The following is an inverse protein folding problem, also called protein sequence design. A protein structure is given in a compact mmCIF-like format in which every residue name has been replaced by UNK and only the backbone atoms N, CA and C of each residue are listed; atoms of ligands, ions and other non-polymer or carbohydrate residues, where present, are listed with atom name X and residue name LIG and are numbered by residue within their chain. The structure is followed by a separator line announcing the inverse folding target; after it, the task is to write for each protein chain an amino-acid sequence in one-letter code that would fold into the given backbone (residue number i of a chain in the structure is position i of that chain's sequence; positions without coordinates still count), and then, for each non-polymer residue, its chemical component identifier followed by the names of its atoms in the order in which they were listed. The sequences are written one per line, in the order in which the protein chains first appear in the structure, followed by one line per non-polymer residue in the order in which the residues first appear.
data_IF_361312568199
#
_entry.id   IF_361312568199
#
_cell.length_a   1.000
_cell.length_b   1.000
_cell.length_c   1.000
_cell.angle_alpha   90.00
_cell.angle_beta   90.00
_cell.angle_gamma   90.00
#
_symmetry.space_group_name_H-M   'P 1'
#
loop_
_entity.id
_entity.type
_entity.pdbx_description
1 polymer ?
#
# COMPACT_ATOMS: atom_id res chain seq x y z
N UNK A 1 34.92 14.70 21.15
CA UNK A 1 34.42 13.73 19.44
C UNK A 1 33.26 14.08 19.19
N UNK A 2 33.41 14.97 18.23
CA UNK A 2 31.65 15.18 17.87
C UNK A 2 30.79 14.29 17.21
N UNK A 3 29.39 14.01 17.72
CA UNK A 3 28.67 13.03 16.70
C UNK A 3 28.11 13.62 15.47
N UNK A 4 28.24 13.08 14.49
CA UNK A 4 27.82 13.32 13.23
C UNK A 4 25.88 13.10 13.14
N UNK A 5 25.31 13.93 13.48
CA UNK A 5 24.14 14.20 13.01
C UNK A 5 24.13 13.86 11.54
N UNK A 6 23.65 13.30 11.41
CA UNK A 6 23.07 12.64 9.95
C UNK A 6 22.09 13.35 9.60
N UNK A 7 22.33 14.99 9.31
CA UNK A 7 20.74 15.58 8.67
C UNK A 7 20.46 15.46 6.90
N UNK A 8 19.54 14.28 7.14
CA UNK A 8 19.14 13.81 5.67
C UNK A 8 17.60 14.49 5.59
N UNK A 9 17.95 15.35 5.10
CA UNK A 9 17.06 16.52 4.43
C UNK A 9 16.87 15.88 2.97
N UNK A 10 16.11 14.81 2.73
CA UNK A 10 16.14 14.35 1.86
C UNK A 10 14.16 15.19 1.31
N UNK A 11 14.39 16.82 0.57
CA UNK A 11 13.25 17.30 -0.05
C UNK A 11 12.76 16.44 -1.11
N UNK A 12 12.28 14.88 -0.99
CA UNK A 12 11.85 14.29 -1.99
C UNK A 12 9.90 14.76 -2.19
N UNK A 13 9.93 15.26 -3.00
CA UNK A 13 8.27 15.34 -3.58
C UNK A 13 8.17 14.52 -3.62
N UNK A 14 7.39 13.59 -2.78
CA UNK A 14 6.40 12.81 -2.16
C UNK A 14 5.24 13.00 -2.44
N UNK A 15 4.64 13.11 -4.26
CA UNK A 15 3.32 13.06 -4.78
C UNK A 15 2.82 11.66 -3.88
N UNK A 16 1.44 11.83 -3.43
CA UNK A 16 1.11 11.10 -2.75
C UNK A 16 0.09 10.36 -3.45
N UNK A 17 0.27 8.61 -3.41
CA UNK A 17 -0.39 8.07 -4.82
C UNK A 17 -2.16 8.67 -4.29
N UNK A 18 -2.16 9.33 -2.95
CA UNK A 18 -3.96 9.80 -3.21
C UNK A 18 -4.38 11.16 -4.29
N UNK A 19 -3.00 11.92 -4.38
CA UNK A 19 -3.46 12.91 -4.85
C UNK A 19 -3.36 12.39 -6.35
N UNK A 20 -3.03 11.43 -6.96
CA UNK A 20 -3.79 11.26 -8.78
C UNK A 20 -4.51 10.39 -8.48
N UNK A 21 -5.63 10.54 -7.56
CA UNK A 21 -6.76 9.52 -7.43
C UNK A 21 -7.88 10.39 -7.91
N UNK A 22 -7.87 11.73 -7.65
CA UNK A 22 -8.66 13.07 -7.83
C UNK A 22 -8.85 13.30 -8.79
N UNK A 23 -8.22 12.92 -10.32
CA UNK A 23 -8.09 13.37 -11.39
C UNK A 23 -9.20 12.66 -12.47
N UNK A 24 -10.12 11.59 -11.50
CA UNK A 24 -11.21 11.00 -11.91
C UNK A 24 -12.81 11.82 -12.08
N UNK A 25 -12.74 12.70 -12.93
CA UNK A 25 -13.44 13.62 -12.72
C UNK A 25 -14.37 12.96 -13.79
N UNK A 26 -15.76 12.96 -13.36
CA UNK A 26 -16.88 12.97 -14.09
C UNK A 26 -17.30 14.16 -15.29
N UNK A 27 -17.07 13.85 -16.28
CA UNK A 27 -17.20 14.96 -17.43
C UNK A 27 -17.56 13.61 -18.63
N UNK A 28 -18.29 12.94 -18.64
CA UNK A 28 -18.43 12.34 -19.75
C UNK A 28 -19.61 12.76 -20.72
N UNK A 29 -18.85 13.66 -21.47
CA UNK A 29 -19.39 13.72 -23.15
C UNK A 29 -18.44 13.32 -23.85
N UNK A 30 -18.46 11.94 -23.44
CA UNK A 30 -17.26 11.13 -24.74
C UNK A 30 -18.21 11.01 -25.99
N UNK A 31 -17.83 12.43 -26.80
CA UNK A 31 -17.68 12.15 -28.35
C UNK A 31 -17.04 10.58 -28.73
N UNK A 32 -18.44 9.55 -28.43
CA UNK A 32 -18.34 8.06 -29.23
C UNK A 32 -17.88 8.38 -31.02
N UNK A 33 -16.57 8.55 -31.05
CA UNK A 33 -15.77 7.82 -32.29
C UNK A 33 -16.17 6.85 -32.63
N UNK A 34 -16.75 5.96 -33.67
CA UNK A 34 -17.23 4.82 -33.20
C UNK A 34 -15.60 4.45 -34.05
N UNK A 35 -14.79 3.62 -33.20
CA UNK A 35 -13.45 3.30 -33.56
C UNK A 35 -14.24 2.02 -33.92
N UNK A 36 -13.79 1.25 -35.44
CA UNK A 36 -13.99 0.60 -36.35
C UNK A 36 -12.38 -0.49 -36.01
N UNK A 37 -12.90 -1.69 -35.32
CA UNK A 37 -11.70 -2.30 -34.96
C UNK A 37 -11.33 -3.67 -36.25
N UNK A 38 -10.52 -3.60 -36.80
CA UNK A 38 -10.15 -4.16 -38.35
C UNK A 38 -9.32 -6.00 -37.74
N UNK A 39 -10.06 -6.88 -39.01
CA UNK A 39 -9.24 -8.01 -38.35
C UNK A 39 -7.95 -8.46 -38.41
N UNK A 40 -7.53 -8.87 -38.04
CA UNK A 40 -5.49 -9.45 -38.02
C UNK A 40 -5.21 -10.36 -38.89
N UNK A 41 -6.55 -11.00 -39.62
CA UNK A 41 -6.27 -11.71 -40.69
C UNK A 41 -6.29 -11.35 -42.34
N UNK A 42 -7.50 -10.61 -41.88
CA UNK A 42 -8.33 -10.26 -42.92
C UNK A 42 -7.62 -8.50 -43.49
N UNK A 43 -6.87 -7.82 -43.81
CA UNK A 43 -6.83 -6.32 -43.96
C UNK A 43 -7.75 -5.51 -44.37
N UNK A 44 -8.31 -4.43 -43.79
CA UNK A 44 -9.49 -3.92 -44.49
C UNK A 44 -10.65 -4.58 -43.90
N UNK A 45 -10.85 -5.22 -43.16
CA UNK A 45 -11.91 -5.60 -42.83
C UNK A 45 -12.68 -5.77 -41.46
N UNK A 46 -13.69 -5.04 -41.03
CA UNK A 46 -14.08 -4.85 -39.93
C UNK A 46 -14.66 -5.78 -39.29
N UNK A 47 -14.41 -6.43 -37.95
CA UNK A 47 -14.73 -7.09 -37.09
C UNK A 47 -16.53 -7.17 -36.89
N UNK A 48 -17.20 -7.91 -37.15
CA UNK A 48 -18.68 -7.77 -37.15
C UNK A 48 -19.67 -8.88 -36.52
N UNK A 49 -18.98 -9.99 -36.35
CA UNK A 49 -19.35 -10.96 -35.84
C UNK A 49 -18.42 -11.51 -34.28
N UNK A 50 -19.21 -12.59 -33.55
CA UNK A 50 -18.32 -12.92 -32.51
C UNK A 50 -18.68 -14.83 -32.57
N UNK A 51 -17.74 -15.33 -32.74
CA UNK A 51 -17.93 -16.97 -32.79
C UNK A 51 -18.25 -17.32 -31.50
N UNK A 52 -19.33 -18.12 -30.71
CA UNK A 52 -19.49 -18.66 -29.55
C UNK A 52 -18.35 -19.69 -29.01
N UNK A 53 -18.46 -20.91 -30.11
CA UNK A 53 -17.60 -21.62 -29.60
C UNK A 53 -16.09 -21.70 -29.55
N UNK A 54 -15.86 -20.63 -30.29
CA UNK A 54 -14.24 -20.38 -29.56
C UNK A 54 -14.29 -19.01 -28.89
N UNK A 55 -15.00 -18.56 -28.87
CA UNK A 55 -14.82 -16.72 -27.69
C UNK A 55 -14.25 -15.72 -28.54
N UNK A 56 -14.10 -15.55 -29.23
CA UNK A 56 -13.63 -14.68 -30.55
C UNK A 56 -14.00 -13.95 -31.43
N UNK A 57 -13.77 -12.48 -31.49
CA UNK A 57 -14.59 -11.74 -32.37
C UNK A 57 -14.09 -11.71 -33.09
N UNK A 58 -14.97 -11.64 -34.60
CA UNK A 58 -14.50 -11.95 -36.14
C UNK A 58 -14.79 -11.38 -37.09
N UNK A 59 -14.46 -10.93 -38.45
CA UNK A 59 -14.61 -10.37 -39.98
C UNK A 59 -15.55 -11.03 -40.21
N UNK A 60 -16.41 -11.30 -41.24
CA UNK A 60 -17.64 -11.99 -41.97
C UNK A 60 -16.19 -12.92 -42.98
N UNK A 61 -15.50 -12.72 -43.60
CA UNK A 61 -14.36 -13.84 -44.23
C UNK A 61 -14.09 -14.49 -42.83
N UNK A 62 -13.59 -14.10 -42.14
CA UNK A 62 -13.33 -15.43 -41.19
C UNK A 62 -14.64 -16.59 -40.45
N UNK A 63 -15.62 -15.93 -40.70
CA UNK A 63 -17.16 -16.52 -40.47
C UNK A 63 -16.95 -17.37 -41.45
N UNK A 64 -17.06 -17.25 -42.65
CA UNK A 64 -16.96 -18.23 -43.64
C UNK A 64 -15.84 -19.15 -44.30
N UNK A 65 -14.70 -18.45 -44.11
CA UNK A 65 -13.39 -19.43 -44.26
C UNK A 65 -13.09 -20.63 -43.15
N UNK A 66 -12.84 -19.80 -41.81
CA UNK A 66 -12.17 -20.26 -40.84
C UNK A 66 -13.26 -20.70 -39.60
N UNK A 67 -14.47 -19.98 -39.70
CA UNK A 67 -15.90 -20.37 -38.59
C UNK A 67 -16.71 -21.06 -38.98
N UNK A 68 -16.58 -21.08 -40.92
CA UNK A 68 -17.83 -22.37 -41.52
C UNK A 68 -18.69 -23.09 -40.65
N UNK A 69 -18.03 -23.74 -40.01
CA UNK A 69 -18.18 -25.28 -39.10
C UNK A 69 -18.71 -25.11 -38.08
N UNK A 70 -18.68 -23.81 -37.50
CA UNK A 70 -19.10 -23.42 -35.74
C UNK A 70 -20.44 -23.24 -36.17
N UNK A 71 -21.28 -23.34 -35.16
CA UNK A 71 -23.22 -24.07 -35.52
C UNK A 71 -23.23 -22.00 -34.51
N UNK A 72 -22.46 -21.65 -34.10
CA UNK A 72 -22.99 -20.59 -33.46
C UNK A 72 -22.00 -18.84 -33.72
N UNK A 73 -22.38 -18.59 -34.87
CA UNK A 73 -21.83 -17.08 -35.19
C UNK A 73 -22.92 -16.39 -35.28
N UNK A 74 -22.62 -15.23 -34.16
CA UNK A 74 -23.71 -13.98 -33.92
C UNK A 74 -22.92 -12.96 -34.08
N UNK A 75 -23.58 -12.20 -34.52
CA UNK A 75 -23.27 -10.56 -34.45
C UNK A 75 -23.21 -9.70 -32.97
N UNK A 76 -21.86 -8.93 -33.17
CA UNK A 76 -21.36 -8.45 -32.54
C UNK A 76 -22.09 -8.00 -31.18
N UNK A 77 -23.28 -7.35 -31.67
CA UNK A 77 -24.40 -6.41 -30.27
C UNK A 77 -25.21 -7.52 -30.07
N UNK A 78 -25.53 -8.48 -30.84
CA UNK A 78 -26.23 -9.70 -29.89
C UNK A 78 -25.24 -10.22 -28.65
N UNK A 79 -23.73 -10.50 -29.17
CA UNK A 79 -22.68 -11.30 -28.34
C UNK A 79 -22.78 -10.64 -26.63
N UNK A 80 -22.18 -8.98 -27.31
CA UNK A 80 -21.92 -8.18 -26.07
C UNK A 80 -22.84 -7.70 -24.99
N UNK A 81 -24.47 -8.21 -24.77
CA UNK A 81 -24.71 -7.82 -23.78
C UNK A 81 -24.65 -9.35 -23.33
N UNK A 82 -24.40 -10.10 -23.60
CA UNK A 82 -24.69 -11.90 -23.11
C UNK A 82 -23.07 -11.49 -21.93
N UNK A 83 -21.67 -11.04 -23.03
CA UNK A 83 -20.97 -11.28 -22.48
C UNK A 83 -20.83 -10.51 -21.00
N UNK A 84 -21.42 -9.00 -21.08
CA UNK A 84 -20.75 -7.90 -20.04
C UNK A 84 -21.82 -8.76 -18.94
N UNK A 85 -23.46 -9.01 -19.18
CA UNK A 85 -24.35 -9.13 -18.57
C UNK A 85 -24.19 -11.09 -17.73
N UNK A 86 -22.90 -11.96 -18.55
CA UNK A 86 -22.77 -13.02 -18.16
C UNK A 86 -22.31 -13.44 -16.42
N UNK A 87 -22.81 -14.11 -15.70
CA UNK A 87 -22.51 -14.71 -14.51
C UNK A 87 -20.95 -14.47 -14.51
N UNK A 88 -20.95 -15.09 -15.38
CA UNK A 88 -19.28 -14.91 -15.28
C UNK A 88 -18.17 -13.80 -15.34
N UNK A 89 -18.37 -12.94 -15.96
CA UNK A 89 -18.16 -11.67 -16.05
C UNK A 89 -18.66 -10.49 -14.52
N UNK A 90 -19.84 -11.21 -14.19
CA UNK A 90 -19.86 -10.45 -12.69
C UNK A 90 -19.13 -11.11 -11.99
N UNK A 91 -19.12 -12.18 -11.33
CA UNK A 91 -18.52 -13.08 -10.61
C UNK A 91 -16.78 -12.41 -10.63
N UNK A 92 -16.25 -12.01 -11.56
CA UNK A 92 -14.60 -12.25 -11.47
C UNK A 92 -14.81 -10.65 -11.70
N UNK A 93 -15.95 -9.39 -12.12
CA UNK A 93 -15.93 -8.54 -11.66
C UNK A 93 -15.96 -8.12 -10.08
N UNK A 94 -16.91 -8.70 -8.86
CA UNK A 94 -17.14 -8.95 -7.97
C UNK A 94 -16.07 -9.03 -7.38
N UNK A 95 -15.49 -10.55 -7.91
CA UNK A 95 -14.10 -10.68 -7.11
C UNK A 95 -12.30 -10.05 -7.05
N UNK A 96 -12.87 -9.15 -8.45
CA UNK A 96 -11.54 -8.22 -8.47
C UNK A 96 -12.04 -7.16 -7.08
N UNK A 97 -12.77 -6.27 -7.15
CA UNK A 97 -13.37 -5.20 -6.46
C UNK A 97 -12.54 -6.00 -4.81
N UNK A 98 -13.62 -7.46 -4.51
CA UNK A 98 -13.40 -7.67 -3.01
C UNK A 98 -12.13 -7.71 -2.66
N UNK A 99 -11.23 -8.27 -3.79
CA UNK A 99 -9.35 -8.48 -3.67
C UNK A 99 -9.33 -7.16 -3.69
N UNK A 100 -9.45 -6.01 -4.53
CA UNK A 100 -8.78 -4.84 -4.14
C UNK A 100 -9.59 -3.98 -2.74
N UNK A 101 -10.45 -4.07 -2.62
CA UNK A 101 -10.62 -3.88 -1.21
C UNK A 101 -9.99 -4.69 -0.25
N UNK A 102 -10.02 -5.35 -0.37
CA UNK A 102 -9.09 -6.44 0.79
C UNK A 102 -7.51 -6.16 0.91
N UNK A 103 -6.82 -5.77 -0.02
CA UNK A 103 -5.88 -5.16 -0.06
C UNK A 103 -5.62 -4.02 -0.08
N UNK A 104 -6.69 -2.64 -0.02
CA UNK A 104 -6.61 -1.71 0.39
C UNK A 104 -6.89 -1.81 1.90
N UNK A 105 -7.69 -2.48 2.40
CA UNK A 105 -7.58 -2.52 4.23
C UNK A 105 -6.18 -3.43 4.65
N UNK A 106 -6.14 -4.30 3.98
CA UNK A 106 -4.61 -4.94 4.54
C UNK A 106 -3.29 -3.49 4.42
N UNK A 107 -3.38 -2.75 3.27
CA UNK A 107 -2.14 -1.85 3.15
C UNK A 107 -2.59 -0.94 4.26
N UNK A 108 -3.44 -0.66 4.76
CA UNK A 108 -3.95 0.44 5.84
C UNK A 108 -3.94 -0.32 7.17
N UNK A 109 -4.40 -1.54 7.35
CA UNK A 109 -3.40 -2.08 8.77
C UNK A 109 -2.51 -2.00 8.87
N UNK A 110 -1.49 -2.65 8.22
CA UNK A 110 0.24 -2.95 8.21
C UNK A 110 0.53 -1.32 8.06
N UNK A 111 0.44 -0.17 7.66
CA UNK A 111 0.53 1.44 8.29
C UNK A 111 -0.29 1.96 9.90
N UNK A 112 -1.37 1.16 10.09
CA UNK A 112 -1.18 1.46 11.30
C UNK A 112 -0.26 1.08 12.60
N UNK A 113 -0.30 -1.02 12.25
CA UNK A 113 0.76 -1.57 12.65
C UNK A 113 2.25 -0.50 13.15
N UNK A 114 2.85 -0.83 11.60
CA UNK A 114 3.68 0.59 11.78
C UNK A 114 4.23 1.43 12.71
N UNK A 115 3.39 2.69 12.90
CA UNK A 115 3.22 3.54 13.38
C UNK A 115 2.52 3.05 15.23
N UNK A 116 1.99 2.35 15.21
CA UNK A 116 2.22 1.51 16.58
C UNK A 116 3.19 0.84 17.61
N UNK A 117 4.27 -0.02 16.60
CA UNK A 117 4.94 0.13 16.82
C UNK A 117 6.37 0.59 16.88
N UNK A 118 6.17 1.80 16.63
CA UNK A 118 7.13 2.83 16.41
C UNK A 118 6.96 3.77 17.37
N UNK A 119 5.51 3.95 17.90
CA UNK A 119 5.13 4.65 19.10
C UNK A 119 5.94 3.66 20.44
N UNK A 120 5.39 2.55 20.22
CA UNK A 120 5.87 1.69 21.61
C UNK A 120 7.43 1.86 21.82
N UNK A 121 7.96 1.38 20.44
CA UNK A 121 9.92 1.19 20.31
C UNK A 121 10.21 2.65 20.96
N UNK A 122 9.62 3.87 20.96
CA UNK A 122 9.99 5.24 21.90
C UNK A 122 9.38 5.33 23.15
N UNK A 123 8.32 4.17 23.20
CA UNK A 123 7.51 4.72 24.67
C UNK A 123 8.80 3.25 25.70
N UNK A 124 9.50 2.38 25.03
CA UNK A 124 10.24 1.27 25.79
C UNK A 124 11.56 2.31 25.79
N UNK A 125 12.82 2.94 24.51
CA UNK A 125 13.28 3.57 24.85
C UNK A 125 13.62 4.84 26.15
N UNK A 126 12.56 5.37 25.82
CA UNK A 126 11.89 6.79 27.04
C UNK A 126 12.13 6.01 28.78
N UNK A 127 11.22 4.51 28.68
CA UNK A 127 11.15 3.92 29.70
C UNK A 127 12.91 3.37 30.44
N UNK A 128 13.48 3.26 29.24
CA UNK A 128 14.76 2.71 29.46
C UNK A 128 15.49 3.63 30.17
N UNK A 129 15.80 5.01 29.29
CA UNK A 129 16.20 6.18 30.01
C UNK A 129 15.86 6.50 31.23
N UNK A 130 14.73 6.44 31.46
CA UNK A 130 14.44 7.01 33.12
C UNK A 130 14.96 5.92 33.91
N UNK A 131 14.79 4.65 33.66
CA UNK A 131 15.25 3.75 34.31
C UNK A 131 16.44 4.25 35.08
N UNK A 132 17.45 4.42 33.56
CA UNK A 132 19.22 4.55 34.05
C UNK A 132 19.28 5.89 34.70
N UNK A 133 18.33 6.60 34.53
CA UNK A 133 18.56 8.23 34.97
C UNK A 133 18.50 8.31 36.45
N UNK A 134 16.99 7.67 36.90
CA UNK A 134 16.59 7.20 38.31
C UNK A 134 17.51 6.21 39.37
N UNK A 135 18.64 5.10 38.48
CA UNK A 135 19.57 4.48 39.11
C UNK A 135 20.58 5.10 39.13
N UNK A 136 21.34 5.81 38.52
CA UNK A 136 22.39 6.48 38.93
C UNK A 136 22.23 8.26 39.46
N UNK A 137 21.22 8.34 39.66
CA UNK A 137 20.36 9.38 40.98
C UNK A 137 20.63 9.03 41.78
N UNK A 138 20.38 7.84 42.30
CA UNK A 138 19.89 6.69 43.55
C UNK A 138 21.58 6.68 43.79
N UNK A 139 21.96 6.20 43.05
CA UNK A 139 23.60 5.79 43.51
C UNK A 139 24.60 7.18 43.82
N UNK A 140 24.21 8.31 43.28
CA UNK A 140 24.71 9.56 43.73
C UNK A 140 24.46 10.15 44.43
N UNK A 141 23.63 9.90 45.23
CA UNK A 141 22.86 10.30 46.52
C UNK A 141 23.28 9.20 47.53
N UNK A 142 23.75 8.00 47.44
CA UNK A 142 24.18 7.27 48.35
C UNK A 142 25.96 7.43 48.73
N UNK A 143 26.47 7.72 47.63
CA UNK A 143 27.88 8.38 47.62
C UNK A 143 27.62 9.53 48.10
N UNK A 144 27.12 10.24 48.00
CA UNK A 144 27.11 11.82 49.35
C UNK A 144 26.85 11.48 49.93
N UNK A 145 26.19 10.71 50.65
CA UNK A 145 25.48 10.34 51.72
C UNK A 145 26.96 9.68 52.94
N UNK A 146 28.02 8.55 52.20
CA UNK A 146 28.83 7.94 52.94
C UNK A 146 30.05 9.13 53.08
N UNK A 147 30.50 10.04 51.62
CA UNK A 147 31.32 10.57 51.96
C UNK A 147 30.85 11.42 53.20
N UNK A 148 29.63 11.85 53.62
CA UNK A 148 29.22 12.81 54.47
C UNK A 148 29.66 12.54 55.58
N UNK A 149 28.99 10.66 56.02
CA UNK A 149 29.35 10.42 57.45
C UNK A 149 30.91 10.08 57.53
N UNK A 150 32.00 9.54 56.73
CA UNK A 150 33.13 9.86 56.68
C UNK A 150 33.57 10.99 56.63
N UNK A 151 33.38 12.18 56.47
CA UNK A 151 33.91 13.08 56.47
C UNK A 151 33.69 13.60 58.38
N UNK A 152 32.29 13.40 58.74
CA UNK A 152 32.03 13.57 59.94
C UNK A 152 32.43 13.11 61.21
N UNK A 153 32.45 11.76 60.80
CA UNK A 153 33.18 10.62 61.65
C UNK A 153 35.03 10.65 61.60
N UNK A 154 35.49 11.57 60.61
CA UNK A 154 37.34 11.89 60.76
C UNK A 154 37.09 12.88 61.67
N UNK A 155 36.42 14.59 61.42
CA UNK A 155 36.08 15.36 62.31
C UNK A 155 36.02 14.83 63.61
N UNK A 156 35.20 14.16 64.09
CA UNK A 156 35.07 13.90 65.60
C UNK A 156 36.00 12.94 65.93
N UNK A 157 36.89 11.92 65.10
CA UNK A 157 38.15 11.07 65.67
C UNK A 157 39.35 12.20 65.81
N UNK A 158 39.48 12.68 64.95
CA UNK A 158 40.35 14.16 65.06
C UNK A 158 40.53 14.83 66.33
N UNK A 159 39.21 15.32 66.61
CA UNK A 159 38.51 16.52 68.09
C UNK A 159 39.45 15.74 69.75
N UNK A 160 39.15 14.09 69.50
CA UNK A 160 39.40 13.39 70.22
C UNK A 160 40.58 12.98 70.54
N UNK A 161 41.40 13.44 69.69
CA UNK A 161 42.90 13.02 70.03
C UNK A 161 43.81 14.26 69.73
N UNK A 162 42.58 15.85 70.12
CA UNK A 162 43.77 17.12 70.49
C UNK A 162 43.27 17.11 72.00
#
# INVERSE_FOLDING_TARGET
MPTRCFDGRVAGNQETWADKLADVGTNDETVIVPLSIFCEEHSGDVIKAYCVNHSTPLCTLCATLSHRKCDDVITIEKAAPGIKKSQKTTELSTELKETSKQLSDLIRNRKNHLTDFEIEAEAILTKVNTIKTNSVRHLNKIEVQIKDKISKSKKEAVLKLS
#
